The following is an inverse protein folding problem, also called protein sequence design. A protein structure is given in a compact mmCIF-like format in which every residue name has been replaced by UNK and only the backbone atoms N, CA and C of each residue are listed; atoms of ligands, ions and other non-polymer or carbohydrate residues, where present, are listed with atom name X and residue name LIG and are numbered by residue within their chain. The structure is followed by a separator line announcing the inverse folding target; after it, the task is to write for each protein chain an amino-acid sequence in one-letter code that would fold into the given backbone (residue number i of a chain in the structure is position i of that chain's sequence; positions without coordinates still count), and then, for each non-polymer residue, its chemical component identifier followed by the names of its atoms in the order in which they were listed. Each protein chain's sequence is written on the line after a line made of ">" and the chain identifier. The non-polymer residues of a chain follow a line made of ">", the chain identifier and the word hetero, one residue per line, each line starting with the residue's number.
data_IF_909201054984
#
_entry.id   IF_909201054984
#
_cell.length_a   1.000
_cell.length_b   1.000
_cell.length_c   1.000
_cell.angle_alpha   90.00
_cell.angle_beta   90.00
_cell.angle_gamma   90.00
#
_symmetry.space_group_name_H-M   'P 1'
#
loop_
_entity.id
_entity.type
_entity.pdbx_description
1 polymer ?
#
# COMPACT_ATOMS: atom_id res chain seq x y z
N UNK A 1 -3.06 -21.18 9.53
CA UNK A 1 -3.24 -20.78 8.14
C UNK A 1 -1.95 -20.96 7.54
N UNK A 2 -2.36 -21.23 6.34
CA UNK A 2 -0.87 -22.10 5.49
C UNK A 2 -0.23 -20.60 5.06
N UNK A 3 1.50 -20.46 4.44
CA UNK A 3 2.06 -19.45 3.68
C UNK A 3 1.12 -18.92 2.47
N UNK A 4 0.60 -20.00 1.84
CA UNK A 4 -0.10 -20.23 1.02
C UNK A 4 -1.27 -19.31 1.05
N UNK A 5 -2.13 -19.32 2.13
CA UNK A 5 -3.26 -18.95 2.27
C UNK A 5 -3.30 -17.63 2.33
N UNK A 6 -2.25 -16.88 3.07
CA UNK A 6 -1.65 -15.41 3.28
C UNK A 6 -1.44 -14.75 1.69
N UNK A 7 -0.64 -15.57 1.20
CA UNK A 7 -0.53 -14.88 -0.21
C UNK A 7 -1.90 -14.52 -0.98
N UNK A 8 -2.68 -15.56 -1.11
CA UNK A 8 -3.79 -15.41 -1.13
C UNK A 8 -4.69 -14.69 -1.26
N UNK A 9 -4.72 -14.14 0.49
CA UNK A 9 -5.33 -13.34 0.51
C UNK A 9 -4.47 -12.09 0.76
N UNK A 10 -3.76 -11.87 0.44
CA UNK A 10 -3.11 -10.44 -0.05
C UNK A 10 -3.10 -10.45 -1.38
N UNK A 11 -2.66 -11.12 -2.28
CA UNK A 11 -3.57 -11.12 -3.92
C UNK A 11 -4.94 -10.36 -3.81
N UNK A 12 -5.54 -10.84 -3.19
CA UNK A 12 -7.13 -10.90 -3.24
C UNK A 12 -7.74 -9.03 -3.02
N UNK A 13 -6.33 -8.79 -1.81
CA UNK A 13 -6.46 -7.04 -1.23
C UNK A 13 -5.75 -6.51 -2.12
N UNK A 14 -4.73 -6.43 -3.15
CA UNK A 14 -3.95 -6.23 -4.33
C UNK A 14 -5.54 -5.60 -5.50
N UNK A 15 -6.17 -6.90 -5.49
CA UNK A 15 -6.67 -6.91 -6.66
C UNK A 15 -8.10 -5.79 -6.34
N UNK A 16 -8.87 -6.04 -5.01
CA UNK A 16 -10.07 -4.92 -5.03
C UNK A 16 -8.86 -3.76 -4.91
N UNK A 17 -7.43 -3.41 -4.76
CA UNK A 17 -7.45 -2.36 -4.78
C UNK A 17 -6.91 -1.65 -6.12
N UNK A 18 -6.74 -2.21 -7.50
CA UNK A 18 -6.50 -1.71 -8.37
C UNK A 18 -7.93 -1.95 -8.97
N UNK A 19 -9.01 -2.43 -8.30
CA UNK A 19 -10.27 -2.40 -9.11
C UNK A 19 -10.90 -1.05 -8.30
N UNK A 20 -10.36 0.26 -7.42
CA UNK A 20 -10.83 0.59 -6.55
C UNK A 20 -11.98 0.44 -5.54
N UNK A 21 -12.04 -0.47 -5.38
CA UNK A 21 -13.03 -1.03 -4.24
C UNK A 21 -12.38 -1.15 -2.94
N UNK A 22 -12.81 0.08 -2.06
CA UNK A 22 -12.47 0.25 -1.35
C UNK A 22 -13.33 -0.61 -0.09
N UNK A 23 -14.33 -0.85 -0.15
CA UNK A 23 -14.87 -2.60 0.59
C UNK A 23 -14.12 -3.62 0.50
N UNK A 24 -14.17 -4.29 -0.54
CA UNK A 24 -12.95 -5.34 -0.41
C UNK A 24 -11.92 -4.84 0.03
N UNK A 25 -11.32 -4.38 -0.17
CA UNK A 25 -9.98 -3.97 0.24
C UNK A 25 -10.17 -4.04 2.21
N UNK A 26 -11.23 -3.33 2.98
CA UNK A 26 -11.20 -3.37 4.56
C UNK A 26 -11.97 -4.49 4.78
N UNK A 27 -12.35 -5.81 3.90
CA UNK A 27 -12.75 -6.92 3.90
C UNK A 27 -11.43 -7.91 4.63
N UNK A 28 -10.12 -7.35 4.08
CA UNK A 28 -9.16 -8.35 4.43
C UNK A 28 -8.18 -7.57 5.24
N UNK A 29 -8.64 -6.34 6.66
CA UNK A 29 -7.69 -5.71 7.54
C UNK A 29 -8.42 -6.10 8.65
N UNK A 30 -7.75 -5.75 9.72
CA UNK A 30 -7.86 -6.42 10.86
C UNK A 30 -8.40 -5.27 11.43
N UNK A 31 -9.03 -5.26 13.11
CA UNK A 31 -10.09 -4.25 13.27
C UNK A 31 -8.84 -3.10 13.90
N UNK A 32 -7.90 -3.61 14.56
CA UNK A 32 -6.70 -3.32 14.67
C UNK A 32 -5.34 -3.08 13.91
N UNK A 33 -5.90 -3.19 12.54
CA UNK A 33 -4.38 -3.05 11.61
C UNK A 33 -4.04 -1.44 11.83
N UNK A 34 -2.64 -1.86 11.42
CA UNK A 34 -1.67 -0.63 11.47
C UNK A 34 -0.92 -0.63 9.94
N UNK A 35 -1.37 0.91 9.86
CA UNK A 35 -0.42 1.22 7.84
C UNK A 35 0.53 1.90 8.51
N UNK A 36 2.22 1.95 7.73
CA UNK A 36 3.15 3.03 8.00
C UNK A 36 3.22 3.05 7.11
N UNK A 37 3.42 4.86 6.02
CA UNK A 37 3.81 4.86 4.93
C UNK A 37 4.92 6.39 5.51
N UNK A 38 6.25 5.69 5.14
CA UNK A 38 7.19 6.28 5.61
C UNK A 38 7.26 7.66 4.73
N UNK A 39 7.89 9.00 4.73
CA UNK A 39 7.50 9.98 4.06
C UNK A 39 7.82 11.25 5.05
N UNK A 40 8.08 12.49 4.20
CA UNK A 40 7.30 13.76 4.45
C UNK A 40 6.06 13.61 4.54
N UNK A 41 5.17 13.56 6.02
CA UNK A 41 3.73 13.86 5.96
C UNK A 41 3.33 15.12 5.34
N UNK A 42 3.98 16.05 5.16
CA UNK A 42 3.59 17.73 4.49
C UNK A 42 3.24 17.95 3.47
N UNK A 43 4.43 16.70 2.51
CA UNK A 43 4.75 16.89 0.91
C UNK A 43 3.54 15.27 0.42
N UNK A 44 4.51 14.31 0.93
CA UNK A 44 3.62 13.17 0.41
C UNK A 44 1.77 13.05 1.20
N UNK A 45 0.45 13.29 0.41
CA UNK A 45 -0.61 13.14 0.87
C UNK A 45 -0.88 11.88 1.97
N UNK A 46 -0.53 11.04 1.64
CA UNK A 46 -0.96 9.03 2.03
C UNK A 46 0.28 8.95 3.07
N UNK A 47 1.53 9.95 3.47
CA UNK A 47 2.87 9.42 4.30
C UNK A 47 2.31 9.43 5.55
N UNK A 48 2.45 8.90 6.66
CA UNK A 48 2.33 9.25 8.39
C UNK A 48 1.87 7.47 8.70
N UNK A 49 1.46 7.17 9.79
CA UNK A 49 0.87 6.29 10.47
C UNK A 49 -0.42 6.11 10.56
N UNK A 50 -1.31 4.98 10.28
CA UNK A 50 -2.80 4.89 10.35
C UNK A 50 -3.18 3.64 11.35
N UNK A 51 -4.10 4.15 12.56
CA UNK A 51 -4.01 3.18 13.53
C UNK A 51 -5.79 2.74 13.45
N UNK A 52 -5.93 1.58 13.35
CA UNK A 52 -7.35 0.64 12.84
C UNK A 52 -7.74 1.12 11.48
N UNK A 53 -8.45 -0.34 11.53
CA UNK A 53 -9.74 -0.21 10.22
C UNK A 53 -10.15 1.33 9.19
N UNK A 54 -10.70 1.96 10.41
CA UNK A 54 -11.10 3.50 9.75
C UNK A 54 -10.11 4.53 8.85
N UNK A 55 -8.94 4.66 9.85
CA UNK A 55 -7.65 5.05 9.65
C UNK A 55 -7.27 4.49 8.37
N UNK A 56 -7.03 2.92 8.28
CA UNK A 56 -6.65 2.32 6.98
C UNK A 56 -7.22 2.72 5.94
N UNK A 57 -8.35 2.37 5.89
CA UNK A 57 -9.62 2.72 4.68
C UNK A 57 -9.04 4.31 4.28
N UNK A 58 -9.07 5.26 5.23
CA UNK A 58 -8.46 6.63 4.76
C UNK A 58 -7.57 6.97 4.08
N UNK A 59 -6.63 6.14 4.51
CA UNK A 59 -5.04 5.79 3.80
C UNK A 59 -5.47 5.14 2.50
N UNK A 60 -6.01 4.37 1.93
CA UNK A 60 -6.71 3.44 0.75
C UNK A 60 -7.45 4.59 -0.39
N UNK A 61 -8.08 5.29 0.40
CA UNK A 61 -8.93 6.31 -0.17
C UNK A 61 -7.79 7.77 -0.64
N UNK A 62 -6.90 8.43 0.11
CA UNK A 62 -6.06 9.07 -0.31
C UNK A 62 -5.23 8.79 -1.34
N UNK A 63 -4.64 7.25 -1.28
CA UNK A 63 -3.77 6.89 -2.49
C UNK A 63 -4.85 7.09 -3.63
N UNK A 64 -5.51 6.38 -3.85
CA UNK A 64 -6.61 6.77 -4.95
C UNK A 64 -7.24 8.47 -5.75
N UNK A 65 -7.08 9.51 -4.78
CA UNK A 65 -7.72 10.62 -4.85
C UNK A 65 -6.38 11.01 -5.06
N UNK A 66 -4.70 10.59 -5.04
CA UNK A 66 -3.50 11.44 -5.06
C UNK A 66 -2.81 10.97 -6.24
N UNK A 67 -2.65 9.80 -6.74
CA UNK A 67 -1.93 9.26 -7.58
C UNK A 67 -3.17 8.89 -9.07
N UNK A 68 -2.61 8.62 -10.15
CA UNK A 68 -3.23 7.94 -10.92
C UNK A 68 -2.12 6.77 -11.35
N UNK A 69 -2.37 5.33 -11.02
CA UNK A 69 -1.47 4.28 -11.07
C UNK A 69 -1.40 3.83 -12.37
N UNK A 70 -0.35 3.82 -13.36
CA UNK A 70 -0.29 2.90 -14.71
C UNK A 70 0.29 1.93 -14.41
N UNK A 71 1.53 1.37 -13.39
CA UNK A 71 1.86 0.67 -13.22
C UNK A 71 1.89 -0.22 -11.86
N UNK A 72 1.27 -0.84 -11.38
CA UNK A 72 1.63 -1.98 -10.20
C UNK A 72 1.72 -3.24 -9.99
N UNK A 73 2.98 -3.50 -10.43
CA UNK A 73 3.31 -4.78 -10.68
C UNK A 73 4.12 -5.74 -9.76
N UNK A 74 3.71 -6.54 -8.75
CA UNK A 74 3.82 -7.35 -7.60
C UNK A 74 4.80 -8.12 -8.40
N UNK A 75 6.25 -8.98 -8.61
CA UNK A 75 7.36 -9.69 -8.70
C UNK A 75 7.28 -11.02 -7.77
N UNK A 76 7.42 -10.61 -6.48
CA UNK A 76 7.81 -11.91 -5.97
C UNK A 76 6.58 -11.50 -4.57
N UNK A 77 6.40 -12.64 -4.23
CA UNK A 77 5.65 -12.89 -2.95
C UNK A 77 6.00 -14.24 -2.17
N UNK A 78 6.47 -13.50 -0.46
CA UNK A 78 7.83 -14.10 -0.21
C UNK A 78 6.84 -14.57 1.43
N UNK A 79 5.96 -15.62 1.53
CA UNK A 79 5.93 -15.70 2.82
C UNK A 79 6.45 -16.90 3.62
N UNK A 80 6.62 -16.57 5.34
CA UNK A 80 7.08 -17.20 6.18
C UNK A 80 6.07 -16.91 7.36
N UNK A 81 5.67 -17.65 8.32
CA UNK A 81 4.56 -17.83 9.13
C UNK A 81 3.65 -16.83 8.70
N UNK A 82 3.33 -15.95 10.08
CA UNK A 82 2.58 -15.15 9.98
C UNK A 82 2.96 -13.43 8.75
N UNK A 83 4.19 -13.59 8.24
CA UNK A 83 4.77 -12.85 7.21
C UNK A 83 4.28 -12.70 6.01
N UNK A 84 3.84 -11.60 5.01
CA UNK A 84 4.18 -11.14 3.37
C UNK A 84 4.69 -10.69 2.76
N UNK A 85 5.86 -11.00 2.78
CA UNK A 85 6.66 -9.83 1.75
C UNK A 85 6.54 -9.75 0.32
N UNK A 86 5.83 -8.26 -0.38
CA UNK A 86 6.07 -8.39 -1.87
C UNK A 86 7.20 -7.53 -2.08
N UNK A 87 7.64 -7.76 -3.47
CA UNK A 87 8.62 -6.89 -4.21
C UNK A 87 7.90 -6.36 -5.67
N UNK A 88 8.32 -5.47 -6.13
CA UNK A 88 7.66 -4.92 -7.17
C UNK A 88 8.37 -3.72 -7.64
N UNK A 89 7.55 -3.51 -8.36
CA UNK A 89 7.93 -2.23 -8.92
C UNK A 89 6.09 -1.10 -9.22
N UNK A 90 6.46 -0.01 -9.43
CA UNK A 90 5.43 1.04 -9.95
C UNK A 90 5.78 2.23 -10.52
N UNK A 91 4.51 2.57 -11.34
CA UNK A 91 4.86 4.09 -12.00
C UNK A 91 3.07 4.66 -11.93
N UNK A 92 3.24 5.64 -11.04
CA UNK A 92 2.27 6.90 -11.02
C UNK A 92 2.57 7.31 -10.79
N UNK A 93 1.45 8.98 -11.13
CA UNK A 93 1.22 10.22 -11.39
C UNK A 93 1.01 10.63 -10.56
N UNK A 94 1.92 11.97 -9.65
CA UNK A 94 1.08 12.65 -8.92
C UNK A 94 -0.03 13.55 -9.36
N UNK A 95 -1.07 13.20 -8.92
CA UNK A 95 -2.32 14.32 -9.43
C UNK A 95 -2.40 15.96 -9.40
N UNK A 96 -1.87 15.98 -8.27
CA UNK A 96 -1.63 17.98 -8.16
C UNK A 96 -0.84 18.13 -9.30
N UNK A 97 0.40 17.80 -9.91
CA UNK A 97 1.39 18.24 -10.29
C UNK A 97 1.82 17.58 -12.05
N UNK A 98 1.10 16.35 -11.81
CA UNK A 98 1.34 15.68 -13.03
C UNK A 98 2.59 15.02 -13.25
N UNK A 99 3.60 14.95 -12.18
CA UNK A 99 4.82 14.47 -12.20
C UNK A 99 4.85 13.29 -11.87
N UNK A 100 6.18 12.22 -13.06
CA UNK A 100 5.90 10.62 -12.73
C UNK A 100 6.62 10.26 -11.32
N UNK A 101 5.74 9.25 -10.62
CA UNK A 101 6.77 8.46 -9.23
C UNK A 101 6.98 7.28 -10.15
N UNK A 102 8.18 6.96 -10.20
CA UNK A 102 8.95 5.39 -10.46
C UNK A 102 9.65 4.82 -9.46
N UNK A 103 9.27 3.41 -9.05
CA UNK A 103 10.22 3.08 -7.78
C UNK A 103 9.70 1.55 -7.65
N UNK A 104 10.62 0.92 -7.46
CA UNK A 104 11.18 -0.18 -6.74
C UNK A 104 10.17 -0.26 -5.40
N UNK A 105 9.47 -1.40 -4.83
CA UNK A 105 8.83 -1.13 -3.77
C UNK A 105 8.68 -2.17 -3.07
N UNK A 106 8.73 -2.62 -1.58
CA UNK A 106 8.76 -3.53 -1.11
C UNK A 106 7.73 -3.45 0.37
N UNK A 107 6.83 -4.14 0.22
CA UNK A 107 5.19 -4.41 1.07
C UNK A 107 5.73 -5.36 2.02
N UNK A 108 5.68 -5.12 3.17
CA UNK A 108 5.99 -5.67 4.59
C UNK A 108 4.79 -5.78 5.48
N UNK A 109 4.16 -6.88 5.36
CA UNK A 109 2.68 -7.49 5.72
C UNK A 109 2.95 -8.34 7.29
N UNK A 110 2.13 -8.09 8.10
CA UNK A 110 2.21 -8.84 8.97
C UNK A 110 0.49 -9.92 9.13
N UNK A 111 0.11 -10.91 9.23
CA UNK A 111 -0.94 -11.39 8.86
C UNK A 111 -1.53 -12.00 10.49
N UNK A 112 -3.09 -12.12 10.84
CA UNK A 112 -3.24 -12.13 11.60
C UNK A 112 -5.11 -12.70 11.63
N UNK A 113 -5.23 -14.01 11.91
CA UNK A 113 -6.27 -14.82 11.11
C UNK A 113 -6.55 -14.39 9.96
N UNK A 114 -5.85 -14.24 9.25
CA UNK A 114 -5.91 -14.53 7.11
C UNK A 114 -6.32 -12.81 7.02
N UNK A 115 -6.01 -12.02 8.12
CA UNK A 115 -5.94 -10.69 7.62
C UNK A 115 -4.93 -9.56 7.59
N UNK A 116 -4.67 -8.64 7.41
CA UNK A 116 -3.61 -7.74 7.48
C UNK A 116 -3.65 -7.16 8.91
N UNK A 117 -2.09 -7.51 9.80
CA UNK A 117 -2.99 -6.54 11.21
C UNK A 117 -1.73 -5.83 11.07
N UNK A 118 -0.82 -5.89 9.82
CA UNK A 118 0.49 -4.31 9.81
C UNK A 118 0.72 -4.68 8.61
N UNK A 119 0.47 -3.31 7.73
CA UNK A 119 1.11 -3.45 6.44
C UNK A 119 2.21 -1.87 6.64
N UNK A 120 3.35 -2.02 5.80
CA UNK A 120 4.33 -1.19 5.80
C UNK A 120 5.28 -1.00 4.40
N UNK A 121 4.99 0.32 4.08
CA UNK A 121 5.85 0.07 2.67
C UNK A 121 6.60 1.10 2.53
N UNK A 122 7.72 0.58 1.46
CA UNK A 122 9.34 1.13 1.44
C UNK A 122 9.49 1.05 -0.19
N UNK A 123 9.42 2.43 -0.48
CA UNK A 123 9.25 2.58 -1.53
C UNK A 123 10.46 3.95 -2.09
N UNK A 124 10.67 4.37 -2.68
CA UNK A 124 11.53 5.85 -3.04
C UNK A 124 10.54 6.80 -2.61
N UNK A 125 10.62 7.48 -1.28
CA UNK A 125 9.92 8.63 -1.06
C UNK A 125 10.75 9.93 -1.19
N UNK A 126 12.25 9.82 -1.46
CA UNK A 126 12.42 10.70 -2.13
C UNK A 126 11.93 11.47 -3.33
N UNK A 127 11.73 10.55 -4.45
CA UNK A 127 10.85 10.35 -5.78
C UNK A 127 9.32 10.85 -5.71
N UNK A 128 8.91 10.27 -4.33
CA UNK A 128 7.46 10.35 -4.38
C UNK A 128 7.66 12.03 -4.15
N UNK A 129 7.94 12.70 -2.82
CA UNK A 129 8.36 13.79 -2.72
C UNK A 129 8.88 15.26 -2.94
N UNK A 130 9.50 14.65 -4.23
CA UNK A 130 9.91 15.66 -5.42
C UNK A 130 8.77 15.33 -6.39
N UNK A 131 8.25 14.64 -6.51
CA UNK A 131 7.00 14.45 -7.69
C UNK A 131 5.54 15.14 -7.49
N UNK A 132 5.16 14.98 -5.94
CA UNK A 132 4.32 16.24 -5.11
C UNK A 132 4.84 17.49 -4.83
N UNK A 133 6.10 18.24 -5.34
CA UNK A 133 6.42 19.18 -4.64
C UNK A 133 6.78 20.27 -6.01
N UNK A 134 7.31 19.43 -7.49
CA UNK A 134 7.31 20.09 -8.61
C UNK A 134 6.01 21.33 -9.35
N UNK A 135 6.83 22.18 -9.59
CA UNK A 135 5.28 23.14 -9.67
C UNK A 135 6.08 23.39 -11.54
#
# INVERSE_FOLDING_TARGET
>A
MSTSDNIAATQKLFEAFGAGNIPGIVAFLNDDVVINFYGPEDIIPYAGTYNGKQEAQRFFETVLSSVDIHVFEPEEFIAERDKVIVTGHLHLTAKSTGSAIKSDFVHVITMKNGKWSRFRDFMDTVQAASAFSQK
#
